data_IF_402311686266
#
_entry.id   IF_402311686266
#
_cell.length_a   1.000
_cell.length_b   1.000
_cell.length_c   1.000
_cell.angle_alpha   90.00
_cell.angle_beta   90.00
_cell.angle_gamma   90.00
#
_symmetry.space_group_name_H-M   'P 1'
#
loop_
_entity.id
_entity.type
_entity.pdbx_description
1 polymer ?
#
# COMPACT_ATOMS: atom_id res chain seq x y z
N UNK A 1 1.46 24.65 12.69
CA UNK A 1 1.48 23.29 12.43
C UNK A 1 2.35 23.12 10.55
N UNK A 2 3.02 23.71 10.38
CA UNK A 2 3.69 24.33 8.81
C UNK A 2 4.61 23.43 8.75
N UNK A 3 5.70 23.17 9.97
CA UNK A 3 6.93 22.39 10.35
C UNK A 3 6.92 21.49 10.07
N UNK A 4 6.05 20.39 11.12
CA UNK A 4 6.18 18.97 10.90
C UNK A 4 6.25 17.95 10.17
N UNK A 5 6.09 18.67 8.89
CA UNK A 5 5.68 17.80 7.51
C UNK A 5 7.56 18.10 6.93
N UNK A 6 7.56 19.38 6.58
CA UNK A 6 9.48 19.33 5.90
C UNK A 6 10.51 18.70 6.96
N UNK A 7 10.35 18.71 8.31
CA UNK A 7 11.01 18.12 9.49
C UNK A 7 11.06 16.68 8.79
N UNK A 8 9.69 15.64 9.05
CA UNK A 8 9.89 14.21 8.64
C UNK A 8 10.32 14.25 7.32
N UNK A 9 9.99 14.96 6.32
CA UNK A 9 11.14 15.32 5.05
C UNK A 9 12.69 14.95 5.01
N UNK A 10 12.86 16.43 5.29
CA UNK A 10 14.57 15.79 5.84
C UNK A 10 15.16 14.89 6.99
N UNK A 11 14.36 14.38 7.87
CA UNK A 11 15.02 13.70 8.87
C UNK A 11 14.98 11.85 7.80
N UNK A 12 13.49 11.49 6.78
CA UNK A 12 13.60 10.89 5.74
C UNK A 12 14.61 10.48 4.90
N UNK A 13 15.41 11.82 4.52
CA UNK A 13 16.77 11.97 3.55
C UNK A 13 17.48 11.57 4.39
N UNK A 14 17.57 11.70 5.78
CA UNK A 14 19.22 11.57 6.84
C UNK A 14 18.80 10.02 7.16
N UNK A 15 17.62 9.29 6.96
CA UNK A 15 17.71 8.01 7.42
C UNK A 15 18.05 7.26 5.85
N UNK A 16 17.92 7.53 4.74
CA UNK A 16 17.52 6.97 3.73
C UNK A 16 18.80 7.02 2.30
N UNK A 17 20.18 7.47 3.06
CA UNK A 17 21.26 7.43 1.48
C UNK A 17 21.24 6.51 1.32
N UNK A 18 20.74 5.12 1.28
CA UNK A 18 21.34 3.99 0.39
C UNK A 18 20.02 3.67 -0.56
N UNK A 19 19.35 4.58 -0.08
CA UNK A 19 17.78 4.30 -1.30
C UNK A 19 18.04 5.28 -2.31
N UNK A 20 18.29 6.23 -2.24
CA UNK A 20 18.61 7.48 -2.77
C UNK A 20 19.92 6.94 -4.04
N UNK A 21 21.05 6.10 -3.50
CA UNK A 21 21.84 5.70 -5.05
C UNK A 21 21.56 4.43 -5.31
N UNK A 22 20.30 3.43 -4.74
CA UNK A 22 19.93 2.58 -5.68
C UNK A 22 18.42 2.49 -6.01
N UNK A 23 17.82 3.44 -5.53
CA UNK A 23 16.19 2.99 -6.22
C UNK A 23 15.72 4.58 -7.17
N UNK A 24 16.25 5.83 -6.13
CA UNK A 24 15.57 7.33 -6.89
C UNK A 24 16.93 7.61 -7.89
N UNK A 25 18.13 7.60 -7.25
CA UNK A 25 19.24 8.01 -8.76
C UNK A 25 19.80 6.99 -9.36
N UNK A 26 19.75 5.63 -9.84
CA UNK A 26 20.43 4.89 -10.22
C UNK A 26 21.66 4.53 -11.41
N UNK A 27 22.88 4.75 -10.98
CA UNK A 27 23.42 4.96 -12.18
C UNK A 27 23.48 3.73 -13.22
N UNK A 28 22.97 2.54 -12.33
CA UNK A 28 22.63 1.47 -13.37
C UNK A 28 21.87 0.30 -12.86
N UNK A 29 20.77 -0.21 -13.30
CA UNK A 29 19.90 -0.97 -13.23
C UNK A 29 20.31 -1.94 -13.49
N UNK A 30 20.40 -3.26 -13.10
CA UNK A 30 19.97 -4.66 -13.12
C UNK A 30 18.80 -5.50 -12.93
N UNK A 31 18.22 -5.67 -13.52
CA UNK A 31 17.04 -6.34 -13.17
C UNK A 31 17.51 -7.56 -12.39
N UNK A 32 16.44 -7.85 -11.32
CA UNK A 32 16.01 -9.07 -11.07
C UNK A 32 15.45 -9.73 -11.11
N UNK A 33 15.56 -11.35 -11.45
CA UNK A 33 14.31 -12.45 -12.20
C UNK A 33 13.08 -11.80 -11.10
N UNK A 34 11.87 -11.59 -11.97
CA UNK A 34 10.86 -11.86 -10.82
C UNK A 34 10.88 -13.26 -9.74
N UNK A 35 9.70 -13.14 -9.13
CA UNK A 35 9.65 -13.92 -8.33
C UNK A 35 8.81 -15.21 -8.94
N UNK A 36 8.92 -16.58 -7.98
CA UNK A 36 7.98 -17.98 -8.29
C UNK A 36 6.64 -17.34 -9.55
N UNK A 37 7.04 -18.05 -10.30
CA UNK A 37 6.10 -17.93 -11.98
C UNK A 37 4.60 -18.27 -11.15
N UNK A 38 3.52 -17.38 -10.99
CA UNK A 38 2.64 -17.51 -10.39
C UNK A 38 1.43 -17.73 -12.06
N UNK A 39 1.42 -18.55 -12.12
CA UNK A 39 -0.05 -18.89 -13.67
C UNK A 39 -0.94 -17.91 -13.64
N UNK A 40 -1.84 -17.18 -14.44
CA UNK A 40 -2.42 -16.36 -14.96
C UNK A 40 -3.57 -16.79 -13.89
N UNK A 41 -4.45 -18.32 -14.47
CA UNK A 41 -5.24 -18.94 -14.45
C UNK A 41 -5.11 -19.30 -12.77
N UNK A 42 -4.28 -19.27 -12.52
CA UNK A 42 -4.17 -19.90 -10.63
C UNK A 42 -4.80 -18.70 -10.18
N UNK A 43 -4.74 -17.57 -10.41
CA UNK A 43 -5.56 -15.98 -9.65
C UNK A 43 -6.64 -16.19 -9.39
N UNK A 44 -7.42 -16.39 -8.14
CA UNK A 44 -8.62 -15.86 -8.01
C UNK A 44 -8.52 -14.40 -7.73
N UNK A 45 -9.29 -13.64 -8.71
CA UNK A 45 -9.99 -12.55 -8.32
C UNK A 45 -10.75 -12.00 -7.40
N UNK A 46 -10.75 -11.04 -6.17
CA UNK A 46 -10.91 -10.42 -5.05
C UNK A 46 -12.54 -9.80 -6.12
N UNK A 47 -11.83 -9.16 -6.71
CA UNK A 47 -12.76 -7.95 -7.71
C UNK A 47 -12.78 -8.61 -8.77
N UNK A 48 -14.09 -8.89 -9.53
CA UNK A 48 -14.75 -9.68 -10.57
C UNK A 48 -14.94 -8.82 -11.67
N UNK A 49 -14.89 -7.52 -11.05
CA UNK A 49 -15.32 -6.50 -12.41
C UNK A 49 -13.98 -5.86 -12.91
N UNK A 50 -12.84 -6.22 -12.52
CA UNK A 50 -11.45 -5.50 -13.25
C UNK A 50 -11.13 -6.29 -14.31
N UNK A 51 -11.15 -5.25 -15.59
CA UNK A 51 -10.67 -5.21 -16.60
C UNK A 51 -8.68 -6.20 -16.64
N UNK A 52 -9.20 -6.11 -17.76
CA UNK A 52 -7.51 -7.29 -18.43
C UNK A 52 -6.34 -6.48 -18.48
N UNK A 53 -6.54 -5.16 -18.71
CA UNK A 53 -5.22 -4.03 -18.37
C UNK A 53 -4.84 -3.81 -17.11
N UNK A 54 -6.33 -4.19 -16.19
CA UNK A 54 -5.80 -3.83 -14.23
C UNK A 54 -5.20 -5.12 -13.57
N UNK A 55 -5.85 -6.17 -14.07
CA UNK A 55 -5.55 -7.91 -13.74
C UNK A 55 -3.82 -7.89 -14.14
N UNK A 56 -3.65 -7.15 -15.82
CA UNK A 56 -1.94 -7.73 -15.86
C UNK A 56 -1.23 -6.72 -15.34
N UNK A 57 -1.76 -5.74 -14.88
CA UNK A 57 -1.06 -4.75 -13.77
C UNK A 57 -1.07 -5.18 -12.49
N UNK A 58 -1.89 -6.17 -11.82
CA UNK A 58 -1.90 -6.52 -10.82
C UNK A 58 -0.89 -7.98 -10.75
N UNK A 59 -0.89 -8.42 -11.87
CA UNK A 59 0.35 -10.10 -11.83
C UNK A 59 1.35 -9.39 -12.15
N UNK A 60 1.34 -8.31 -12.67
CA UNK A 60 2.74 -8.03 -13.23
C UNK A 60 3.65 -7.45 -11.93
N UNK A 61 2.92 -6.76 -10.97
CA UNK A 61 3.18 -6.22 -9.44
C UNK A 61 3.82 -7.32 -8.63
N UNK A 62 2.73 -8.55 -8.21
CA UNK A 62 2.74 -9.65 -7.68
C UNK A 62 3.87 -10.35 -8.10
N UNK A 63 3.94 -10.52 -9.71
CA UNK A 63 5.48 -11.25 -10.30
C UNK A 63 6.89 -10.62 -9.97
N UNK A 64 6.89 -9.27 -9.20
CA UNK A 64 7.88 -8.33 -9.47
C UNK A 64 8.86 -8.43 -10.75
N UNK A 65 7.83 -7.75 -11.73
CA UNK A 65 8.64 -7.45 -13.13
C UNK A 65 10.07 -6.72 -13.12
N UNK A 66 9.21 -5.67 -12.35
CA UNK A 66 10.34 -4.17 -12.08
C UNK A 66 11.60 -4.18 -11.33
N UNK A 67 11.64 -5.45 -10.43
CA UNK A 67 12.60 -5.63 -9.14
C UNK A 67 14.08 -5.31 -10.38
N UNK A 68 14.33 -4.22 -9.22
CA UNK A 68 14.57 -3.84 -7.98
C UNK A 68 13.80 -2.54 -8.12
N UNK A 69 13.55 -2.05 -8.86
CA UNK A 69 12.92 -1.10 -9.35
C UNK A 69 11.25 -0.80 -9.15
N UNK A 70 10.68 0.23 -8.50
CA UNK A 70 9.46 0.57 -8.51
C UNK A 70 8.52 0.12 -9.61
N UNK A 71 7.21 -0.85 -9.12
CA UNK A 71 6.26 -0.95 -10.39
C UNK A 71 5.38 0.22 -10.43
N UNK A 72 5.33 0.90 -11.65
CA UNK A 72 4.10 1.86 -11.52
C UNK A 72 3.00 1.29 -12.35
N UNK A 73 1.99 1.69 -11.66
CA UNK A 73 0.56 1.52 -12.20
C UNK A 73 -0.22 2.71 -12.64
N UNK A 74 0.22 3.38 -14.14
CA UNK A 74 -0.29 4.79 -14.46
C UNK A 74 -1.27 4.48 -14.90
N UNK A 75 -2.40 5.45 -15.50
CA UNK A 75 -3.27 5.52 -15.62
C UNK A 75 -4.62 6.93 -15.74
N UNK A 76 -5.34 7.45 -16.75
CA UNK A 76 -6.16 8.74 -16.53
C UNK A 76 -6.86 8.62 -15.51
N UNK A 77 -7.59 10.05 -15.20
CA UNK A 77 -8.78 9.76 -14.00
C UNK A 77 -9.93 9.00 -14.45
N UNK A 78 -10.28 7.90 -13.45
CA UNK A 78 -11.34 7.14 -13.35
C UNK A 78 -11.07 5.94 -13.74
N UNK A 79 -10.08 5.97 -14.29
CA UNK A 79 -9.43 4.54 -15.17
C UNK A 79 -9.39 3.40 -13.95
N UNK A 80 -10.07 3.16 -12.69
CA UNK A 80 -9.63 2.10 -10.96
C UNK A 80 -8.35 1.92 -10.88
N UNK A 81 -7.35 3.15 -10.90
CA UNK A 81 -5.90 2.75 -10.13
C UNK A 81 -6.35 2.32 -8.44
N UNK A 82 -7.37 3.08 -7.98
CA UNK A 82 -7.53 2.62 -6.99
C UNK A 82 -7.88 1.15 -6.36
N UNK A 83 -8.66 0.66 -7.18
CA UNK A 83 -9.37 -0.74 -7.03
C UNK A 83 -8.26 -1.56 -7.54
N UNK A 84 -7.34 -0.99 -8.75
CA UNK A 84 -6.05 -1.99 -9.18
C UNK A 84 -5.17 -2.19 -8.43
N UNK A 85 -5.23 -0.93 -7.02
CA UNK A 85 -3.74 -0.97 -5.87
C UNK A 85 -4.70 -1.76 -4.84
N UNK A 86 -5.61 -2.06 -4.72
CA UNK A 86 -6.64 -2.72 -3.87
C UNK A 86 -6.49 -4.17 -3.93
N UNK A 87 -7.09 -4.23 -5.52
CA UNK A 87 -6.73 -6.04 -5.39
C UNK A 87 -5.20 -6.34 -5.37
N UNK A 88 -3.88 -5.59 -6.09
CA UNK A 88 -2.58 -5.69 -5.88
C UNK A 88 -2.23 -6.45 -4.23
N UNK A 89 -3.36 -5.20 -3.22
CA UNK A 89 -2.76 -5.58 -1.63
C UNK A 89 -3.26 -6.97 -1.49
N UNK A 90 -4.87 -7.15 -1.82
CA UNK A 90 -4.90 -8.73 -1.98
C UNK A 90 -4.39 -9.76 -1.79
N UNK A 91 -3.87 -9.74 -3.44
CA UNK A 91 -3.25 -10.48 -3.71
C UNK A 91 -1.70 -10.98 -3.19
N UNK A 92 -0.79 -10.18 -3.04
CA UNK A 92 0.51 -10.11 -2.15
C UNK A 92 0.27 -10.46 -0.58
N UNK A 93 -1.35 -9.76 -0.18
CA UNK A 93 -1.69 -10.42 1.08
C UNK A 93 -1.70 -11.83 1.08
N UNK A 94 -2.62 -12.66 0.45
CA UNK A 94 -2.98 -13.85 -0.11
C UNK A 94 -1.55 -14.82 -0.24
N UNK A 95 -1.27 -14.66 -1.31
CA UNK A 95 -0.18 -15.40 -2.25
C UNK A 95 1.22 -15.33 -1.05
N UNK A 96 1.79 -14.05 -0.43
CA UNK A 96 2.69 -14.07 0.04
C UNK A 96 2.51 -13.99 0.84
N UNK A 97 2.54 -14.66 2.08
CA UNK A 97 2.43 -15.08 3.97
C UNK A 97 3.18 -14.46 4.40
N UNK A 98 4.38 -14.20 3.95
CA UNK A 98 5.15 -13.88 5.39
C UNK A 98 5.32 -12.63 4.68
N UNK A 99 4.64 -11.73 4.18
CA UNK A 99 4.35 -10.40 3.41
C UNK A 99 3.92 -9.22 4.64
N UNK A 100 4.45 -7.93 4.41
CA UNK A 100 4.18 -6.97 5.67
C UNK A 100 3.79 -6.07 4.16
N UNK A 101 2.32 -5.13 3.96
CA UNK A 101 2.25 -4.00 3.46
C UNK A 101 2.01 -2.95 3.62
N UNK A 102 2.68 -1.97 3.77
CA UNK A 102 2.36 -0.79 4.03
C UNK A 102 1.74 0.09 2.88
N UNK A 103 0.84 0.54 2.99
CA UNK A 103 0.00 1.32 2.01
C UNK A 103 0.16 2.51 2.33
N UNK A 104 0.32 3.97 1.47
CA UNK A 104 0.72 5.10 1.93
C UNK A 104 -0.22 5.83 1.36
N UNK A 105 -0.81 7.19 1.17
CA UNK A 105 -1.40 7.84 0.53
C UNK A 105 -1.35 9.35 0.76
N UNK A 106 -1.39 10.32 -0.55
CA UNK A 106 -0.79 12.00 0.04
C UNK A 106 -2.39 12.50 1.32
N UNK A 107 -3.54 11.76 0.73
CA UNK A 107 -4.82 12.47 1.08
C UNK A 107 -5.41 11.54 2.17
N UNK A 108 -5.82 11.75 3.17
CA UNK A 108 -6.57 11.00 4.24
C UNK A 108 -7.59 10.48 3.82
N UNK A 109 -8.38 10.96 3.11
CA UNK A 109 -9.59 10.24 2.24
C UNK A 109 -9.55 9.41 1.12
N UNK A 110 -8.16 9.16 0.77
CA UNK A 110 -7.24 8.40 -0.12
C UNK A 110 -7.12 6.66 0.64
N UNK A 111 -7.02 6.92 1.76
CA UNK A 111 -6.30 6.55 2.97
C UNK A 111 -7.50 5.18 3.55
N UNK A 112 -8.43 6.19 3.42
CA UNK A 112 -9.68 5.55 4.43
C UNK A 112 -10.55 4.77 3.19
N UNK A 113 -10.34 5.61 1.93
CA UNK A 113 -10.39 4.58 0.60
C UNK A 113 -10.29 3.17 0.11
N UNK A 114 -8.70 3.16 0.79
CA UNK A 114 -8.29 1.61 0.83
C UNK A 114 -8.34 0.56 2.04
N UNK A 115 -8.74 1.59 2.68
CA UNK A 115 -8.93 0.91 3.93
C UNK A 115 -10.03 -0.13 3.80
N UNK A 116 -11.29 0.91 3.76
CA UNK A 116 -12.77 0.69 3.47
C UNK A 116 -13.00 -0.68 2.43
N UNK A 117 -12.21 -0.16 1.45
CA UNK A 117 -12.63 -1.75 0.39
C UNK A 117 -11.43 -2.77 0.42
N UNK A 118 -10.20 -2.68 1.44
CA UNK A 118 -9.73 -3.68 2.12
C UNK A 118 -10.56 -4.47 2.72
N UNK A 119 -11.42 -3.89 3.81
CA UNK A 119 -12.46 -4.58 4.42
C UNK A 119 -13.67 -5.22 3.80
N UNK A 120 -14.12 -4.51 3.17
CA UNK A 120 -15.31 -4.95 1.85
C UNK A 120 -15.01 -5.86 1.26
N UNK A 121 -13.60 -6.26 1.37
CA UNK A 121 -13.57 -7.90 0.67
C UNK A 121 -13.71 -9.00 0.72
N UNK A 122 -13.93 -8.72 2.29
CA UNK A 122 -14.10 -10.18 3.00
C UNK A 122 -13.17 -10.65 3.43
N UNK A 123 -12.03 -10.89 2.73
CA UNK A 123 -10.58 -11.18 3.22
C UNK A 123 -9.67 -10.81 3.80
N UNK A 124 -9.56 -9.38 4.40
CA UNK A 124 -9.24 -9.11 4.80
C UNK A 124 -9.73 -8.57 6.22
N UNK A 125 -9.43 -8.97 7.93
CA UNK A 125 -10.26 -8.37 8.97
C UNK A 125 -9.51 -7.37 9.54
N UNK A 126 -10.21 -7.06 10.54
CA UNK A 126 -9.78 -5.96 11.82
C UNK A 126 -8.61 -6.36 12.16
N UNK A 127 -7.91 -7.21 11.96
CA UNK A 127 -7.23 -7.99 13.33
C UNK A 127 -5.93 -7.77 11.70
N UNK A 128 -6.12 -7.97 10.70
CA UNK A 128 -4.90 -7.57 9.63
C UNK A 128 -4.64 -6.67 9.55
N UNK A 129 -5.19 -5.41 9.64
CA UNK A 129 -4.91 -4.32 8.85
C UNK A 129 -5.71 -3.44 9.98
N UNK A 130 -4.66 -2.67 9.77
CA UNK A 130 -4.44 -0.51 10.63
C UNK A 130 -4.22 0.36 9.60
N UNK A 131 -5.55 1.21 10.26
CA UNK A 131 -5.41 2.65 9.64
C UNK A 131 -4.65 3.43 10.75
N UNK A 132 -3.81 4.13 10.17
CA UNK A 132 -2.82 5.09 11.07
C UNK A 132 -3.36 6.46 10.84
N UNK A 133 -3.90 7.44 11.94
CA UNK A 133 -4.40 8.74 11.11
C UNK A 133 -3.65 10.01 12.40
N UNK A 134 -3.64 10.86 12.22
CA UNK A 134 -3.43 12.28 13.09
C UNK A 134 -4.07 12.23 14.00
N UNK A 135 -4.01 12.58 15.09
CA UNK A 135 -5.31 12.20 16.56
C UNK A 135 -5.98 13.73 16.20
N UNK A 136 -5.82 14.60 15.89
CA UNK A 136 -6.82 15.79 15.62
C UNK A 136 -8.09 15.39 14.31
N UNK A 137 -7.45 14.22 13.55
CA UNK A 137 -8.80 13.96 12.71
C UNK A 137 -9.57 12.55 13.22
N UNK A 138 -9.45 12.30 14.55
CA UNK A 138 -9.83 10.71 15.07
C UNK A 138 -11.62 11.16 15.29
N UNK A 139 -12.04 12.30 15.13
CA UNK A 139 -13.35 12.83 15.16
C UNK A 139 -13.90 12.96 13.94
N UNK A 140 -13.65 12.66 12.61
CA UNK A 140 -13.64 12.63 11.35
C UNK A 140 -13.44 11.35 10.23
N UNK A 141 -13.40 10.63 10.88
CA UNK A 141 -12.99 9.22 10.34
C UNK A 141 -14.15 8.72 10.29
N UNK A 142 -14.52 8.05 8.83
CA UNK A 142 -15.59 7.32 8.41
C UNK A 142 -16.07 5.76 9.69
N UNK A 143 -17.31 5.60 9.43
CA UNK A 143 -17.37 4.92 10.66
C UNK A 143 -17.34 3.15 10.03
N UNK A 144 -17.05 3.28 8.49
CA UNK A 144 -16.60 2.00 7.83
C UNK A 144 -15.28 1.71 8.37
N UNK A 145 -14.33 2.18 8.51
CA UNK A 145 -12.77 2.34 9.29
C UNK A 145 -12.12 2.40 10.51
N UNK A 146 -13.44 3.58 11.68
CA UNK A 146 -13.28 3.76 13.08
C UNK A 146 -12.80 2.75 13.53
N UNK A 147 -13.49 1.42 13.68
CA UNK A 147 -12.65 0.04 14.71
C UNK A 147 -11.09 -0.16 14.23
N UNK A 148 -10.91 0.08 13.16
CA UNK A 148 -9.24 -0.12 13.01
C UNK A 148 -8.46 1.04 12.75
N UNK A 149 -9.10 2.41 13.09
CA UNK A 149 -8.14 3.43 13.22
C UNK A 149 -7.36 3.44 14.57
N UNK A 150 -6.01 3.84 14.50
CA UNK A 150 -5.32 4.81 15.53
C UNK A 150 -4.50 5.49 15.69
N UNK A 151 -4.51 6.04 16.22
CA UNK A 151 -3.69 7.93 16.40
C UNK A 151 -2.27 7.02 16.37
N UNK A 152 -1.58 8.40 15.63
CA UNK A 152 -0.12 8.23 14.94
C UNK A 152 0.22 8.67 16.54
N UNK A 153 0.06 9.16 17.33
CA UNK A 153 0.76 9.20 18.56
C UNK A 153 0.31 8.12 19.75
N UNK A 154 -0.18 7.10 19.51
CA UNK A 154 -0.50 6.50 19.93
C UNK A 154 0.59 5.13 20.34
N UNK A 155 1.16 4.15 21.20
CA UNK A 155 2.13 3.18 21.45
C UNK A 155 2.13 2.69 19.11
N UNK A 156 2.91 2.44 19.20
CA UNK A 156 3.58 2.28 17.83
C UNK A 156 3.79 0.85 17.90
N UNK A 157 4.16 0.19 18.97
CA UNK A 157 3.92 -1.09 19.40
C UNK A 157 2.87 -2.34 18.82
N UNK A 158 1.78 -1.74 18.73
CA UNK A 158 0.88 -2.07 18.23
C UNK A 158 -0.05 -2.50 16.74
N UNK A 159 1.07 -1.40 15.99
CA UNK A 159 0.93 -1.86 14.96
C UNK A 159 2.23 -2.59 13.62
N UNK A 160 2.92 -3.33 14.88
CA UNK A 160 3.64 -4.40 14.42
C UNK A 160 3.13 -5.86 14.18
N UNK A 161 1.72 -5.62 14.73
CA UNK A 161 1.57 -7.05 14.90
C UNK A 161 0.11 -6.98 13.84
N UNK A 162 -0.08 -5.96 13.02
CA UNK A 162 -0.98 -6.07 11.97
C UNK A 162 0.23 -6.14 10.64
N UNK A 163 -0.58 -7.26 9.60
CA UNK A 163 0.03 -7.26 8.36
C UNK A 163 -0.30 -6.16 7.30
N UNK A 164 -1.30 -5.34 7.47
CA UNK A 164 -1.28 -4.41 6.67
C UNK A 164 -1.40 -3.41 7.31
N UNK A 165 -0.77 -2.36 6.64
CA UNK A 165 -0.59 -0.86 7.31
C UNK A 165 -1.28 0.39 6.39
N UNK A 166 -2.27 1.11 7.25
CA UNK A 166 -2.88 2.21 5.99
C UNK A 166 -2.94 3.36 6.33
N UNK A 167 -1.47 4.40 5.75
CA UNK A 167 -1.41 5.36 6.82
C UNK A 167 -0.82 6.62 5.34
N UNK A 168 -1.21 8.04 5.92
CA UNK A 168 -0.92 9.21 5.48
C UNK A 168 0.60 9.77 5.02
N UNK A 169 1.22 10.28 4.45
CA UNK A 169 2.58 11.10 4.12
C UNK A 169 2.65 12.51 4.30
N UNK A 170 1.73 13.12 5.42
CA UNK A 170 1.93 14.37 5.35
C UNK A 170 2.36 14.43 7.34
#
# INVERSE_FOLDING_TARGET
>A
MAGTTYRRCHHAIDLSPHIVDQVLFPHKVILKQPFKKIPFESIQWFNKSLNLQQKLAVVASLKGHSRPTPYIIFGPPGTGKTVTIVESILQVFDKLGDSRIIACTAANSSADLIAQKLLESGRVSETDLIRVSALHRMNSIPEAVKKITQSADEDEKKWIYHRIIVTTTS
#
